data_IF_060266645023
#
_entry.id   IF_060266645023
#
_cell.length_a   1.000
_cell.length_b   1.000
_cell.length_c   1.000
_cell.angle_alpha   90.00
_cell.angle_beta   90.00
_cell.angle_gamma   90.00
#
_symmetry.space_group_name_H-M   'P 1'
#
loop_
_entity.id
_entity.type
_entity.pdbx_description
1 polymer ?
#
# COMPACT_ATOMS: atom_id res chain seq x y z
N UNK A 1 -10.43 -8.94 35.09
CA UNK A 1 -10.89 -7.69 34.15
C UNK A 1 -11.07 -6.36 34.74
N UNK A 2 -10.29 -5.61 35.03
CA UNK A 2 -10.35 -4.00 34.87
C UNK A 2 -11.21 -3.27 33.85
N UNK A 3 -12.61 -2.90 34.22
CA UNK A 3 -12.80 -2.29 33.13
C UNK A 3 -12.30 -1.24 33.08
N UNK A 4 -11.95 -0.12 32.09
CA UNK A 4 -11.49 1.20 31.47
C UNK A 4 -12.45 2.33 32.02
N UNK A 5 -12.37 2.60 32.91
CA UNK A 5 -13.68 3.58 32.86
C UNK A 5 -12.77 4.88 32.24
N UNK A 6 -12.05 5.19 31.54
CA UNK A 6 -11.15 6.58 30.94
C UNK A 6 -12.34 6.15 29.62
N UNK A 7 -13.23 7.20 29.32
CA UNK A 7 -13.69 7.43 27.65
C UNK A 7 -12.94 7.46 26.86
N UNK A 8 -12.66 6.89 25.95
CA UNK A 8 -11.94 6.87 23.99
C UNK A 8 -11.86 7.98 23.38
N UNK A 9 -10.75 8.54 23.70
CA UNK A 9 -11.11 9.53 22.66
C UNK A 9 -11.87 9.56 21.22
N UNK A 10 -12.47 10.48 20.97
CA UNK A 10 -13.10 10.35 20.02
C UNK A 10 -12.84 10.47 18.76
N UNK A 11 -11.95 11.41 18.66
CA UNK A 11 -11.50 11.88 17.22
C UNK A 11 -10.09 12.06 17.52
N UNK A 12 -9.20 11.58 16.28
CA UNK A 12 -7.31 12.13 16.66
C UNK A 12 -7.67 13.51 16.61
N UNK A 13 -6.96 14.37 17.30
CA UNK A 13 -6.56 15.59 18.04
C UNK A 13 -5.67 16.46 16.77
N UNK A 14 -5.95 17.26 15.90
CA UNK A 14 -4.95 18.22 14.98
C UNK A 14 -4.54 19.33 16.06
N UNK A 15 -3.14 19.25 16.53
CA UNK A 15 -2.56 20.31 17.37
C UNK A 15 -2.31 21.96 16.30
N UNK A 16 -2.30 22.75 16.98
CA UNK A 16 -1.90 24.03 16.40
C UNK A 16 -0.60 24.30 15.53
N UNK A 17 -0.01 23.58 15.43
CA UNK A 17 1.42 23.06 14.74
C UNK A 17 0.80 22.37 13.31
N UNK A 18 -0.05 21.31 13.13
CA UNK A 18 -0.65 20.80 12.12
C UNK A 18 -1.58 21.82 11.64
N UNK A 19 -2.16 22.13 12.24
CA UNK A 19 -3.43 23.20 11.62
C UNK A 19 -2.17 24.56 11.11
N UNK A 20 -1.68 24.80 11.69
CA UNK A 20 -1.11 26.16 11.12
C UNK A 20 0.14 25.69 9.98
N UNK A 21 0.70 24.76 9.54
CA UNK A 21 0.83 23.68 8.76
C UNK A 21 -0.05 24.11 7.47
N UNK A 22 -1.24 23.12 7.10
CA UNK A 22 -2.17 23.09 6.52
C UNK A 22 -2.46 24.88 6.11
N UNK A 23 -2.91 25.49 6.91
CA UNK A 23 -2.78 27.10 6.31
C UNK A 23 -2.07 27.47 5.37
N UNK A 24 -0.82 27.19 6.38
CA UNK A 24 0.19 27.59 5.08
C UNK A 24 0.42 26.87 3.84
N UNK A 25 0.07 26.44 3.74
CA UNK A 25 0.01 25.37 2.26
C UNK A 25 -0.83 26.28 1.33
N UNK A 26 -2.40 25.98 2.34
CA UNK A 26 -3.50 26.61 1.33
C UNK A 26 -3.42 27.71 1.07
N UNK A 27 -2.71 29.02 2.06
CA UNK A 27 -2.13 30.37 1.69
C UNK A 27 -0.97 30.36 -0.16
N UNK A 28 -0.46 29.15 0.22
CA UNK A 28 0.84 29.01 -0.97
C UNK A 28 0.51 28.41 -1.67
N UNK A 29 -0.97 28.13 -1.99
CA UNK A 29 -1.44 26.93 -2.91
C UNK A 29 -0.51 26.02 -3.51
N UNK A 30 -0.14 25.32 -2.56
CA UNK A 30 1.25 24.18 -2.63
C UNK A 30 0.19 22.88 -2.40
N UNK A 31 -0.72 22.49 -3.82
CA UNK A 31 -1.12 21.22 -3.36
C UNK A 31 -0.82 19.95 -3.71
N UNK A 32 -0.75 18.80 -4.27
CA UNK A 32 0.01 17.92 -4.61
C UNK A 32 1.07 17.71 -5.29
N UNK A 33 1.50 18.88 -6.16
CA UNK A 33 2.02 18.82 -7.19
C UNK A 33 2.75 17.57 -8.03
N UNK A 34 1.39 16.84 -7.87
CA UNK A 34 2.09 15.75 -8.88
C UNK A 34 1.49 15.96 -10.76
N UNK A 35 2.76 16.56 -10.91
CA UNK A 35 3.02 16.25 -12.75
C UNK A 35 4.88 16.63 -12.77
N UNK A 36 5.02 16.15 -13.54
CA UNK A 36 6.56 16.16 -14.43
C UNK A 36 7.70 15.28 -13.63
N UNK A 37 8.30 15.15 -14.15
CA UNK A 37 9.93 14.50 -13.17
C UNK A 37 10.40 14.88 -12.57
N UNK A 38 10.81 14.20 -10.98
CA UNK A 38 11.08 14.95 -10.07
C UNK A 38 12.86 15.43 -10.16
N UNK A 39 13.16 16.23 -9.05
CA UNK A 39 14.39 16.84 -9.18
C UNK A 39 15.44 15.34 -8.85
N UNK A 40 16.93 15.59 -9.47
CA UNK A 40 18.19 14.87 -9.05
C UNK A 40 17.95 14.77 -7.79
N UNK A 41 18.20 14.87 -6.69
CA UNK A 41 17.87 15.30 -5.57
C UNK A 41 16.91 14.30 -4.89
N UNK A 42 15.32 14.47 -5.44
CA UNK A 42 14.59 13.70 -4.96
C UNK A 42 14.74 12.07 -5.48
N UNK A 43 15.25 11.77 -6.82
CA UNK A 43 15.47 10.67 -7.02
C UNK A 43 16.84 9.74 -6.10
N UNK A 44 17.20 10.72 -6.10
CA UNK A 44 18.35 9.95 -4.73
C UNK A 44 17.74 9.62 -3.54
N UNK A 45 16.95 10.34 -3.03
CA UNK A 45 16.41 9.96 -1.62
C UNK A 45 15.56 8.87 -2.10
N UNK A 46 15.06 8.82 -2.56
CA UNK A 46 13.45 7.94 -3.05
C UNK A 46 14.20 6.09 -3.61
N UNK A 47 15.76 6.44 -3.51
CA UNK A 47 16.64 5.00 -4.18
C UNK A 47 16.37 4.53 -5.43
N UNK A 48 15.41 5.66 -6.59
CA UNK A 48 15.24 5.12 -7.81
C UNK A 48 16.28 6.13 -8.43
N UNK A 49 17.29 5.53 -8.37
CA UNK A 49 18.89 6.03 -9.59
C UNK A 49 18.31 5.50 -10.68
N UNK A 50 18.03 6.48 -11.58
CA UNK A 50 18.36 6.38 -13.23
C UNK A 50 17.42 5.86 -14.11
N UNK A 51 16.52 4.90 -13.50
CA UNK A 51 15.59 4.01 -14.83
C UNK A 51 14.40 4.65 -15.21
N UNK A 52 13.53 5.67 -14.68
CA UNK A 52 12.41 5.68 -15.11
C UNK A 52 12.26 7.35 -15.47
N UNK A 53 13.38 8.55 -15.54
CA UNK A 53 13.42 9.92 -15.60
C UNK A 53 14.07 10.42 -16.77
N UNK A 54 13.12 10.97 -18.01
CA UNK A 54 14.13 11.35 -18.67
C UNK A 54 15.17 12.89 -18.57
N UNK A 55 16.34 13.45 -18.60
CA UNK A 55 16.74 14.70 -18.31
C UNK A 55 15.64 15.90 -18.73
N UNK A 56 14.78 15.48 -19.29
CA UNK A 56 13.41 16.72 -19.28
C UNK A 56 13.22 17.53 -18.37
N UNK A 57 13.03 18.60 -18.62
CA UNK A 57 12.85 19.76 -18.07
C UNK A 57 13.09 20.13 -16.41
N UNK A 58 13.92 21.83 -16.17
CA UNK A 58 13.90 22.65 -14.78
C UNK A 58 12.25 22.82 -15.03
N UNK A 59 11.33 21.96 -14.33
CA UNK A 59 10.40 22.27 -13.98
C UNK A 59 9.98 21.67 -12.52
N UNK A 60 9.67 22.67 -11.67
CA UNK A 60 9.17 22.34 -10.01
C UNK A 60 7.93 20.83 -9.86
N UNK A 61 7.52 20.79 -10.90
CA UNK A 61 6.98 19.52 -11.51
C UNK A 61 7.32 18.22 -10.96
N UNK A 62 6.94 17.52 -10.06
CA UNK A 62 7.15 16.20 -9.13
C UNK A 62 6.08 15.22 -9.72
N UNK A 63 6.26 14.10 -10.56
CA UNK A 63 5.84 12.98 -10.79
C UNK A 63 5.33 11.86 -9.44
N UNK A 64 6.22 12.47 -8.52
CA UNK A 64 6.15 11.61 -7.15
C UNK A 64 5.37 12.62 -5.94
N UNK A 65 4.56 13.51 -6.52
CA UNK A 65 4.35 14.74 -5.26
C UNK A 65 4.85 15.39 -5.23
N UNK A 66 4.63 16.59 -4.11
CA UNK A 66 5.01 17.85 -3.45
C UNK A 66 5.77 17.35 -2.54
N UNK A 67 6.50 17.78 -1.86
CA UNK A 67 7.46 17.79 -0.77
C UNK A 67 6.96 17.24 0.51
N UNK A 68 5.56 17.46 0.93
CA UNK A 68 4.91 16.80 1.68
C UNK A 68 4.61 15.45 1.72
N UNK A 69 4.08 15.00 0.30
CA UNK A 69 4.28 13.47 -0.18
C UNK A 69 5.44 12.66 0.35
N UNK A 70 6.13 13.25 -0.33
CA UNK A 70 7.96 12.53 -0.10
C UNK A 70 7.91 12.66 1.44
N UNK A 71 7.74 13.82 1.90
CA UNK A 71 7.85 13.41 3.64
C UNK A 71 7.61 12.38 4.50
N UNK A 72 6.02 12.22 3.92
CA UNK A 72 5.04 11.37 4.35
C UNK A 72 5.60 10.06 4.23
N UNK A 73 5.87 9.32 2.28
CA UNK A 73 6.84 8.23 2.02
C UNK A 73 7.62 7.76 3.06
N UNK A 74 8.75 9.09 3.05
CA UNK A 74 10.48 9.12 4.15
C UNK A 74 10.08 8.53 5.30
N UNK A 75 8.97 9.00 6.18
CA UNK A 75 8.91 8.77 7.54
C UNK A 75 7.94 7.71 8.07
N UNK A 76 7.01 7.13 6.88
CA UNK A 76 6.38 5.78 6.89
C UNK A 76 7.59 4.63 6.65
N UNK A 77 8.23 4.63 5.56
CA UNK A 77 9.20 3.94 5.22
C UNK A 77 10.17 3.58 6.38
N UNK A 78 10.82 4.41 7.14
CA UNK A 78 11.44 4.54 8.33
C UNK A 78 10.46 3.93 9.42
N UNK A 79 9.72 4.56 9.94
CA UNK A 79 9.00 3.99 11.00
C UNK A 79 8.78 2.04 10.59
N UNK A 80 8.46 1.74 9.32
CA UNK A 80 7.68 0.50 9.19
C UNK A 80 8.95 -0.35 8.93
N UNK A 81 10.51 0.47 8.96
CA UNK A 81 11.49 -0.60 8.58
C UNK A 81 11.72 -1.06 7.01
N UNK A 82 10.99 -0.26 6.24
CA UNK A 82 10.57 -0.68 4.80
C UNK A 82 11.44 -0.10 3.99
N UNK A 83 11.72 -0.71 2.76
CA UNK A 83 12.64 0.28 1.41
C UNK A 83 11.72 1.17 0.64
N UNK A 84 10.30 0.59 0.85
CA UNK A 84 9.59 1.85 0.13
C UNK A 84 7.90 1.82 0.49
N UNK A 85 7.50 3.31 0.36
CA UNK A 85 6.38 3.64 0.59
C UNK A 85 5.88 3.93 -0.35
N UNK A 86 4.38 4.06 -0.91
CA UNK A 86 3.35 5.13 -1.61
C UNK A 86 2.59 5.54 -1.29
N UNK A 87 2.20 6.78 -1.26
CA UNK A 87 0.79 6.84 -1.35
C UNK A 87 0.04 7.01 -2.33
N UNK A 88 -1.25 6.83 -1.47
CA UNK A 88 -2.77 6.61 -2.41
C UNK A 88 -3.64 7.13 -1.65
N UNK A 89 -4.96 7.60 -2.55
CA UNK A 89 -6.15 8.38 -1.85
C UNK A 89 -7.05 8.17 -0.84
N UNK A 90 -6.79 6.37 -0.99
CA UNK A 90 -7.30 5.74 -0.04
C UNK A 90 -6.41 4.20 0.34
N UNK A 91 -7.21 3.60 0.84
CA UNK A 91 -6.81 2.15 1.63
C UNK A 91 -7.01 1.14 -0.09
N UNK A 92 -8.14 0.96 -0.19
CA UNK A 92 -8.96 0.73 -1.52
C UNK A 92 -8.03 1.01 -2.52
N UNK A 93 -7.79 2.27 -3.16
CA UNK A 93 -6.83 2.30 -4.19
C UNK A 93 -5.27 1.75 -4.12
N UNK A 94 -4.74 1.44 -2.74
CA UNK A 94 -3.57 1.34 -2.20
C UNK A 94 -3.74 -0.70 -2.71
N UNK A 95 -4.53 -1.06 -1.88
CA UNK A 95 -5.16 -2.32 -2.48
C UNK A 95 -5.31 -2.93 -3.60
N UNK A 96 -6.40 -1.81 -4.61
CA UNK A 96 -6.35 -2.42 -6.32
C UNK A 96 -4.87 -2.07 -6.50
N UNK A 97 -3.90 -1.40 -6.21
CA UNK A 97 -2.52 -1.24 -6.82
C UNK A 97 -1.60 -1.52 -6.43
N UNK A 98 -1.74 -2.61 -5.21
CA UNK A 98 -0.87 -3.37 -4.99
C UNK A 98 -1.09 -4.86 -5.46
N UNK A 99 -2.16 -4.91 -6.07
CA UNK A 99 -2.55 -5.90 -6.88
C UNK A 99 -2.13 -6.51 -7.82
N UNK A 100 -2.32 -5.10 -8.37
CA UNK A 100 -2.18 -5.02 -10.39
C UNK A 100 -0.23 -4.71 -10.35
N UNK A 101 0.40 -3.80 -9.11
CA UNK A 101 1.54 -3.80 -8.98
C UNK A 101 2.11 -5.43 -9.09
N UNK A 102 1.87 -6.45 -8.29
CA UNK A 102 2.11 -8.01 -8.40
C UNK A 102 1.53 -8.98 -9.62
N UNK A 103 1.50 -8.02 -10.69
CA UNK A 103 0.77 -8.83 -12.17
C UNK A 103 -0.36 -9.44 -11.80
N UNK A 104 -0.84 -9.41 -10.83
CA UNK A 104 -2.38 -10.14 -10.68
C UNK A 104 -3.46 -9.46 -11.19
N UNK A 105 -4.20 -10.49 -12.50
CA UNK A 105 -5.90 -9.29 -12.89
C UNK A 105 -6.52 -10.75 -13.78
N UNK A 106 -7.23 -10.29 -14.47
CA UNK A 106 -8.00 -11.39 -15.42
C UNK A 106 -8.01 -12.79 -15.15
N UNK A 107 -8.67 -13.18 -14.53
CA UNK A 107 -8.41 -14.67 -14.53
C UNK A 107 -7.60 -15.60 -13.06
N UNK A 108 -7.17 -14.33 -12.71
CA UNK A 108 -6.18 -14.86 -11.60
C UNK A 108 -6.82 -15.17 -10.09
N UNK A 109 -6.76 -16.14 -9.25
CA UNK A 109 -7.17 -15.91 -7.60
C UNK A 109 -6.44 -15.45 -6.89
N UNK A 110 -7.33 -14.79 -6.41
CA UNK A 110 -6.70 -14.59 -4.74
C UNK A 110 -7.82 -14.63 -3.67
N UNK A 111 -6.97 -15.83 -2.89
CA UNK A 111 -7.32 -16.38 -1.65
C UNK A 111 -7.37 -15.43 -0.60
N UNK A 112 -9.08 -14.66 -0.17
CA UNK A 112 -8.86 -14.00 1.25
C UNK A 112 -10.11 -14.60 2.17
N UNK A 113 -10.52 -13.87 3.13
CA UNK A 113 -11.54 -13.65 4.17
C UNK A 113 -12.43 -13.47 3.41
N UNK A 114 -14.38 -13.71 3.73
CA UNK A 114 -15.16 -12.67 3.23
C UNK A 114 -15.23 -12.11 4.57
N UNK A 115 -14.99 -12.28 5.82
CA UNK A 115 -14.73 -11.55 6.97
C UNK A 115 -13.94 -10.36 7.35
N UNK A 116 -14.85 -9.48 6.52
CA UNK A 116 -13.59 -8.14 5.91
C UNK A 116 -14.26 -6.83 5.54
N UNK A 117 -13.61 -5.81 5.88
CA UNK A 117 -14.33 -4.63 5.06
C UNK A 117 -14.45 -4.63 3.56
N UNK A 118 -15.72 -4.34 2.96
CA UNK A 118 -15.82 -4.71 1.43
C UNK A 118 -14.56 -4.15 0.79
N UNK A 119 -13.59 -3.39 1.30
CA UNK A 119 -12.66 -2.69 0.10
C UNK A 119 -11.78 -3.79 0.10
N UNK A 120 -11.88 -4.65 0.93
CA UNK A 120 -10.47 -5.86 0.23
C UNK A 120 -10.79 -6.44 -0.55
N UNK A 121 -11.97 -7.29 -0.46
CA UNK A 121 -12.49 -7.64 -1.74
C UNK A 121 -13.00 -6.96 -3.04
N UNK A 122 -12.96 -5.81 -2.72
CA UNK A 122 -13.84 -4.94 -4.09
C UNK A 122 -12.98 -4.66 -4.62
N UNK A 123 -10.99 -4.78 -4.28
CA UNK A 123 -9.95 -4.09 -4.83
C UNK A 123 -9.71 -5.49 -5.75
N UNK A 124 -10.18 -6.91 -5.45
CA UNK A 124 -9.68 -7.80 -6.10
C UNK A 124 -10.67 -8.18 -7.38
N UNK A 125 -11.71 -7.19 -6.97
CA UNK A 125 -12.70 -7.62 -8.04
C UNK A 125 -12.43 -6.52 -9.11
N UNK A 126 -12.09 -5.28 -8.86
CA UNK A 126 -11.73 -4.00 -9.67
C UNK A 126 -10.48 -4.21 -10.20
N UNK A 127 -9.88 -5.44 -10.40
CA UNK A 127 -8.30 -6.04 -10.84
C UNK A 127 -8.73 -7.23 -12.25
N UNK A 128 -10.21 -7.05 -11.92
CA UNK A 128 -10.89 -8.61 -12.71
C UNK A 128 -10.05 -10.31 -12.36
N UNK A 129 -9.53 -9.65 -10.95
CA UNK A 129 -9.26 -11.12 -10.31
C UNK A 129 -10.20 -11.83 -9.62
N UNK A 130 -10.11 -13.11 -9.59
CA UNK A 130 -10.97 -13.59 -8.55
C UNK A 130 -10.88 -14.29 -7.12
N UNK A 131 -11.82 -13.05 -6.24
CA UNK A 131 -12.05 -13.48 -4.95
C UNK A 131 -12.03 -15.22 -4.57
N UNK A 132 -11.08 -15.96 -4.02
CA UNK A 132 -11.24 -17.06 -3.25
C UNK A 132 -11.43 -17.01 -1.54
N UNK A 133 -13.17 -17.60 -1.65
CA UNK A 133 -13.08 -17.03 -0.20
C UNK A 133 -12.28 -18.32 0.54
N UNK A 134 -11.66 -17.84 1.84
CA UNK A 134 -11.40 -18.81 3.00
C UNK A 134 -12.05 -18.48 4.40
N UNK A 135 -12.30 -19.36 4.75
CA UNK A 135 -12.69 -19.18 6.41
C UNK A 135 -11.86 -18.75 7.11
N UNK A 136 -12.14 -18.33 8.45
CA UNK A 136 -11.41 -17.76 9.78
C UNK A 136 -10.65 -18.79 10.51
N UNK A 137 -10.16 -18.77 11.49
CA UNK A 137 -9.96 -18.92 13.00
C UNK A 137 -10.47 -18.15 13.37
N UNK A 138 -11.38 -18.68 14.46
CA UNK A 138 -12.88 -17.97 15.52
C UNK A 138 -11.59 -17.41 16.44
N UNK A 139 -10.68 -18.12 16.99
CA UNK A 139 -9.79 -17.35 18.06
C UNK A 139 -8.93 -15.98 17.40
N UNK A 140 -8.55 -15.85 15.94
CA UNK A 140 -8.09 -15.15 15.60
C UNK A 140 -8.69 -13.48 14.74
N UNK A 141 -10.16 -14.39 14.19
CA UNK A 141 -11.02 -13.49 13.38
C UNK A 141 -10.19 -13.26 12.20
N UNK A 142 -9.08 -14.12 11.86
CA UNK A 142 -7.94 -13.94 10.54
C UNK A 142 -7.80 -15.27 9.99
N UNK A 143 -7.72 -14.94 8.56
CA UNK A 143 -7.69 -16.02 7.77
C UNK A 143 -7.12 -17.35 8.23
N UNK A 144 -7.74 -18.55 8.12
CA UNK A 144 -7.25 -20.07 8.47
C UNK A 144 -6.23 -20.35 7.41
N UNK A 145 -5.01 -20.53 7.89
CA UNK A 145 -3.65 -21.16 6.66
C UNK A 145 -4.03 -22.18 6.51
N UNK A 146 -4.87 -23.25 7.16
CA UNK A 146 -5.14 -24.75 6.82
C UNK A 146 -5.66 -25.01 5.95
N UNK A 147 -6.99 -23.83 6.06
CA UNK A 147 -8.49 -23.86 4.91
C UNK A 147 -7.67 -22.90 3.85
N UNK A 148 -6.77 -22.10 3.74
CA UNK A 148 -5.75 -21.06 2.69
C UNK A 148 -5.30 -22.38 1.75
N UNK A 149 -4.70 -22.86 2.38
CA UNK A 149 -3.66 -23.88 1.84
C UNK A 149 -4.55 -24.89 0.97
N UNK A 150 -6.05 -25.65 1.51
CA UNK A 150 -6.27 -26.33 0.68
C UNK A 150 -7.45 -25.73 -0.40
N UNK A 151 -7.06 -24.41 -0.39
CA UNK A 151 -7.92 -23.59 -1.30
C UNK A 151 -6.99 -23.22 -2.55
N UNK A 152 -5.82 -23.65 -2.60
CA UNK A 152 -4.58 -23.28 -4.11
C UNK A 152 -5.04 -24.40 -4.97
N UNK A 153 -5.12 -23.33 -6.13
CA UNK A 153 -5.00 -23.99 -7.38
C UNK A 153 -3.82 -23.68 -8.27
N UNK A 154 -4.25 -23.86 -9.56
CA UNK A 154 -3.07 -23.38 -10.55
C UNK A 154 -3.55 -22.07 -11.31
N UNK A 155 -4.20 -21.08 -10.54
CA UNK A 155 -4.80 -19.79 -11.28
C UNK A 155 -4.73 -19.21 -9.53
N UNK A 156 -3.86 -19.76 -8.73
CA UNK A 156 -4.19 -19.10 -7.44
C UNK A 156 -2.82 -18.51 -7.21
N UNK A 157 -2.69 -16.48 -7.26
CA UNK A 157 -1.65 -15.93 -7.37
C UNK A 157 -1.42 -15.43 -6.11
N UNK A 158 -2.25 -15.15 -4.82
CA UNK A 158 -1.71 -14.67 -3.94
C UNK A 158 -2.84 -14.76 -2.85
N UNK A 159 -2.51 -14.77 -1.67
CA UNK A 159 -3.20 -14.92 -0.46
C UNK A 159 -3.16 -13.42 0.62
N UNK A 160 -4.15 -13.24 0.33
CA UNK A 160 -4.42 -11.76 0.75
C UNK A 160 -4.93 -12.26 2.52
N UNK A 161 -3.99 -11.88 3.20
CA UNK A 161 -3.96 -11.43 4.83
C UNK A 161 -4.40 -10.50 5.28
N UNK A 162 -5.75 -10.61 5.96
CA UNK A 162 -6.42 -9.65 6.24
C UNK A 162 -6.16 -9.42 7.91
N UNK A 163 -5.93 -8.76 8.79
CA UNK A 163 -4.92 -8.26 9.99
C UNK A 163 -6.65 -7.92 10.76
N UNK A 164 -7.55 -8.57 11.27
CA UNK A 164 -8.94 -8.37 11.68
C UNK A 164 -8.75 -7.30 12.57
N UNK A 165 -8.85 -5.94 13.25
CA UNK A 165 -9.11 -5.04 14.93
C UNK A 165 -7.87 -5.63 15.05
N UNK A 166 -6.65 -4.90 13.97
CA UNK A 166 -4.98 -5.20 14.81
C UNK A 166 -4.94 -6.51 15.00
N UNK A 167 -5.40 -7.68 14.70
CA UNK A 167 -4.87 -9.18 15.22
C UNK A 167 -4.38 -9.87 13.33
N UNK A 168 -3.13 -10.36 14.01
CA UNK A 168 -2.15 -10.69 13.08
C UNK A 168 -3.05 -12.46 13.69
N UNK A 169 -2.76 -13.02 12.42
CA UNK A 169 -3.54 -14.72 12.40
C UNK A 169 -1.97 -15.12 12.53
N UNK A 170 -1.71 -16.18 11.83
CA UNK A 170 -0.65 -17.42 11.98
C UNK A 170 0.08 -17.36 10.41
N UNK A 171 0.64 -15.61 10.44
CA UNK A 171 1.60 -15.38 9.56
C UNK A 171 2.62 -15.89 8.74
N UNK A 172 3.03 -16.68 10.29
CA UNK A 172 4.09 -17.45 9.94
C UNK A 172 4.13 -18.59 8.44
N UNK A 173 2.65 -19.31 9.29
CA UNK A 173 2.23 -20.40 8.52
C UNK A 173 1.81 -20.09 7.36
N UNK A 174 1.43 -18.88 6.95
CA UNK A 174 0.52 -18.60 5.45
C UNK A 174 2.02 -17.66 4.58
N UNK A 175 2.77 -17.25 5.33
CA UNK A 175 4.31 -16.96 4.36
C UNK A 175 4.57 -18.30 4.20
N UNK A 176 4.96 -19.93 5.06
CA UNK A 176 5.38 -20.69 4.36
C UNK A 176 4.77 -21.17 3.37
N UNK A 177 3.41 -20.96 3.22
CA UNK A 177 2.56 -21.61 2.58
C UNK A 177 2.92 -20.72 0.87
N UNK A 178 2.77 -19.33 1.08
CA UNK A 178 2.98 -18.45 -0.21
C UNK A 178 4.27 -18.68 -0.69
N UNK A 179 5.49 -19.31 0.29
CA UNK A 179 6.72 -19.49 -0.57
C UNK A 179 6.80 -20.91 -1.07
N UNK A 180 6.13 -21.59 -0.25
CA UNK A 180 6.01 -23.33 -0.76
C UNK A 180 5.43 -23.06 -2.49
N UNK A 181 4.50 -22.75 -2.12
CA UNK A 181 3.56 -22.61 -3.55
C UNK A 181 3.45 -21.38 -4.36
N UNK A 182 4.59 -20.77 -4.27
CA UNK A 182 5.18 -19.38 -5.26
C UNK A 182 4.20 -18.22 -5.28
N UNK A 183 3.78 -18.25 -3.95
CA UNK A 183 2.15 -17.06 -4.22
C UNK A 183 3.01 -16.12 -3.76
N UNK A 184 2.31 -14.60 -4.14
CA UNK A 184 2.13 -13.37 -3.54
C UNK A 184 1.70 -13.13 -1.95
N UNK A 185 2.01 -12.88 -1.22
CA UNK A 185 1.79 -12.44 0.38
C UNK A 185 1.38 -11.12 0.23
N UNK A 186 0.06 -10.69 -0.09
CA UNK A 186 -0.62 -9.18 0.03
C UNK A 186 -1.02 -8.73 2.07
N UNK A 187 -0.56 -8.06 2.60
CA UNK A 187 -1.47 -7.60 3.66
C UNK A 187 -2.28 -6.52 3.80
N UNK A 188 -3.46 -6.95 4.09
CA UNK A 188 -4.47 -5.71 3.98
C UNK A 188 -4.46 -5.14 5.71
N UNK A 189 -3.41 -4.01 6.53
CA UNK A 189 -3.08 -3.85 7.24
C UNK A 189 -3.61 -2.43 7.86
N UNK A 190 -4.80 -2.46 7.30
CA UNK A 190 -5.26 -1.27 7.33
C UNK A 190 -6.11 -0.62 8.79
N UNK A 191 -5.80 -1.42 9.34
CA UNK A 191 -6.34 -1.43 10.76
C UNK A 191 -5.20 -1.29 11.99
N UNK A 192 -3.82 -1.71 11.48
CA UNK A 192 -3.05 -2.05 12.17
C UNK A 192 -1.91 -1.73 12.29
N UNK A 193 -1.65 -0.19 12.51
CA UNK A 193 -1.07 1.38 12.60
C UNK A 193 -0.34 0.86 13.83
N UNK A 194 0.87 0.93 13.55
CA UNK A 194 1.94 0.53 15.04
C UNK A 194 2.02 -0.74 15.64
N UNK A 195 1.47 -1.30 15.39
CA UNK A 195 1.29 -3.24 15.66
C UNK A 195 2.25 -3.84 15.03
N UNK A 196 2.74 -4.72 16.14
CA UNK A 196 3.89 -5.66 15.56
C UNK A 196 3.26 -6.98 16.07
N UNK A 197 4.13 -8.30 15.07
CA UNK A 197 4.08 -9.60 14.33
C UNK A 197 5.26 -9.92 14.86
N UNK A 198 6.12 -10.56 16.13
CA UNK A 198 7.20 -11.06 16.33
C UNK A 198 8.45 -9.99 16.26
N UNK A 199 8.28 -8.34 16.61
CA UNK A 199 9.06 -7.47 16.04
C UNK A 199 9.18 -7.01 15.13
N UNK A 200 7.84 -7.80 13.91
CA UNK A 200 8.23 -6.81 12.63
C UNK A 200 6.75 -6.31 12.62
N UNK A 201 6.57 -5.12 11.89
CA UNK A 201 5.39 -4.01 11.84
C UNK A 201 4.29 -5.17 10.80
N UNK A 202 2.70 -5.21 11.73
CA UNK A 202 1.81 -5.93 10.17
C UNK A 202 2.06 -4.80 9.49
N UNK A 203 1.72 -5.34 8.42
CA UNK A 203 2.09 -5.14 6.73
C UNK A 203 3.18 -4.59 6.28
N UNK A 204 4.28 -5.58 6.89
CA UNK A 204 5.89 -5.23 6.65
C UNK A 204 6.19 -6.78 6.23
N UNK A 205 5.28 -7.95 6.26
CA UNK A 205 6.03 -9.71 6.36
C UNK A 205 5.61 -10.00 5.41
N UNK A 206 4.73 -9.74 4.40
CA UNK A 206 4.98 -9.98 3.61
C UNK A 206 5.04 -9.39 2.23
N UNK A 207 4.87 -10.04 0.87
CA UNK A 207 5.31 -9.26 -0.59
C UNK A 207 5.30 -7.96 -0.28
N UNK A 208 3.42 -7.51 0.26
CA UNK A 208 3.74 -6.04 -0.25
C UNK A 208 2.05 -5.58 0.63
N UNK A 209 2.04 -5.02 1.73
CA UNK A 209 0.99 -4.89 2.94
C UNK A 209 0.82 -3.06 2.24
N UNK A 210 -0.51 -3.16 3.00
CA UNK A 210 -1.42 -1.60 2.62
C UNK A 210 -1.93 -1.12 4.10
N UNK A 211 -1.88 0.60 4.62
CA UNK A 211 -2.22 1.07 5.39
C UNK A 211 -3.40 1.92 5.17
N UNK A 212 -4.28 2.46 5.38
CA UNK A 212 -5.84 3.20 5.69
C UNK A 212 -5.28 4.44 6.45
N UNK A 213 -5.17 5.51 6.25
CA UNK A 213 -5.08 7.18 6.72
C UNK A 213 -6.46 7.14 7.01
N UNK A 214 -7.78 6.71 6.57
CA UNK A 214 -9.20 7.26 6.78
C UNK A 214 -9.24 7.92 8.34
N UNK A 215 -10.35 8.73 8.37
CA UNK A 215 -10.77 9.67 9.16
C UNK A 215 -10.70 8.74 10.19
N UNK A 216 -11.36 7.18 10.47
CA UNK A 216 -11.52 6.41 11.87
C UNK A 216 -9.76 5.53 12.46
N UNK A 217 -8.88 6.16 11.18
CA UNK A 217 -7.56 4.71 11.87
C UNK A 217 -7.16 5.86 12.91
N UNK A 218 -6.23 4.99 13.69
CA UNK A 218 -5.71 5.17 14.54
C UNK A 218 -4.39 6.75 14.11
N UNK A 219 -4.36 6.64 12.77
CA UNK A 219 -3.50 7.81 11.94
C UNK A 219 -4.10 7.77 11.03
N UNK A 220 -4.77 9.27 11.03
CA UNK A 220 -5.22 10.15 9.77
C UNK A 220 -4.71 10.82 9.17
N UNK A 221 -5.19 11.37 7.85
CA UNK A 221 -5.08 12.39 7.04
C UNK A 221 -6.72 12.52 6.30
N UNK A 222 -7.57 12.26 7.18
CA UNK A 222 -9.28 12.68 6.25
C UNK A 222 -9.47 11.56 5.38
N UNK A 223 -8.56 11.28 4.37
CA UNK A 223 -8.80 10.10 3.26
C UNK A 223 -7.16 10.10 2.94
N UNK A 224 -6.70 8.91 2.71
CA UNK A 224 -5.56 8.31 2.69
C UNK A 224 -5.32 6.75 2.32
N UNK A 225 -3.96 6.30 1.97
CA UNK A 225 -3.59 5.31 1.71
C UNK A 225 -2.52 4.94 1.32
N UNK A 226 -1.54 3.96 2.35
CA UNK A 226 -0.24 3.72 1.50
C UNK A 226 0.20 2.27 1.48
N UNK A 227 1.10 1.81 0.69
CA UNK A 227 1.45 0.84 0.26
C UNK A 227 3.11 0.73 0.70
N UNK A 228 3.08 -0.47 0.98
CA UNK A 228 4.46 -0.68 1.53
C UNK A 228 5.05 -1.68 0.69
N UNK A 229 6.45 -1.85 0.53
CA UNK A 229 7.40 -3.07 -0.05
C UNK A 229 8.16 -2.58 0.36
N UNK A 230 9.26 -4.34 0.05
CA UNK A 230 10.68 -3.97 0.06
C UNK A 230 11.00 -4.14 -1.39
N UNK A 231 10.07 -4.85 -2.29
CA UNK A 231 10.18 -4.86 -3.85
C UNK A 231 10.45 -3.59 -4.66
N UNK A 232 11.37 -3.88 -5.01
CA UNK A 232 11.78 -2.39 -6.01
C UNK A 232 10.84 -2.54 -7.34
N UNK A 233 10.37 -3.70 -7.86
CA UNK A 233 9.33 -3.84 -8.93
C UNK A 233 8.16 -3.33 -8.73
N UNK A 234 7.66 -3.92 -7.82
CA UNK A 234 6.16 -3.58 -6.97
C UNK A 234 6.11 -2.02 -6.80
N UNK A 235 6.96 -1.45 -5.84
CA UNK A 235 7.18 -0.30 -5.78
C UNK A 235 7.29 0.58 -7.10
N UNK A 236 8.13 0.31 -7.48
CA UNK A 236 7.97 1.49 -9.54
C UNK A 236 6.70 0.99 -9.95
N UNK A 237 5.79 0.27 -10.11
CA UNK A 237 4.75 -0.15 -10.23
C UNK A 237 3.63 0.17 -10.05
N UNK A 238 3.88 0.35 -8.76
CA UNK A 238 2.56 1.05 -7.65
C UNK A 238 2.89 2.56 -7.80
N UNK A 239 3.69 3.27 -7.78
CA UNK A 239 4.17 5.04 -8.36
C UNK A 239 3.24 5.19 -9.86
N UNK A 240 3.36 4.45 -11.14
CA UNK A 240 3.32 4.08 -12.20
C UNK A 240 1.51 4.24 -12.64
N UNK A 241 1.29 3.11 -11.47
CA UNK A 241 -0.46 2.74 -11.74
C UNK A 241 -1.08 4.07 -10.93
N UNK A 242 -0.32 4.32 -9.52
CA UNK A 242 -1.14 5.92 -8.93
C UNK A 242 -1.34 6.89 -9.69
N UNK A 243 -0.37 7.20 -10.75
CA UNK A 243 -0.18 8.24 -11.83
C UNK A 243 -0.30 8.22 -13.38
N UNK A 244 -1.67 7.47 -13.39
CA UNK A 244 -2.12 7.06 -15.09
C UNK A 244 -1.06 6.32 -15.86
N UNK A 245 -0.26 5.12 -15.08
CA UNK A 245 0.48 4.71 -15.94
C UNK A 245 1.74 5.53 -16.44
N UNK A 246 1.60 6.84 -16.83
CA UNK A 246 2.45 7.07 -17.23
C UNK A 246 4.13 7.34 -16.66
N UNK A 247 4.80 6.30 -18.05
CA UNK A 247 6.18 6.05 -17.99
C UNK A 247 6.92 7.06 -18.82
N UNK A 248 6.80 8.30 -18.62
CA UNK A 248 7.94 9.44 -19.15
C UNK A 248 9.18 8.59 -19.18
N UNK A 249 9.77 7.71 -19.76
CA UNK A 249 10.79 7.01 -20.30
C UNK A 249 11.54 7.70 -21.64
N UNK A 250 12.83 7.44 -21.09
CA UNK A 250 13.87 7.88 -22.48
C UNK A 250 13.99 6.64 -23.10
N UNK A 251 13.89 6.53 -24.56
CA UNK A 251 13.95 4.86 -25.47
C UNK A 251 15.01 4.43 -25.18
N UNK A 252 15.89 5.08 -24.70
CA UNK A 252 17.10 4.22 -24.14
C UNK A 252 17.20 3.47 -22.90
N UNK A 253 16.27 3.20 -22.39
CA UNK A 253 16.39 2.58 -20.65
C UNK A 253 15.54 1.06 -21.41
N UNK A 254 16.83 0.51 -20.45
CA UNK A 254 16.81 -1.45 -20.83
C UNK A 254 15.49 -1.98 -20.02
N UNK A 255 14.54 -1.06 -19.43
CA UNK A 255 12.99 -1.57 -18.79
C UNK A 255 12.24 -1.43 -19.48
N UNK A 256 12.23 -2.61 -20.55
CA UNK A 256 11.03 -2.37 -21.61
C UNK A 256 10.01 -3.00 -20.85
N UNK A 257 10.12 -3.70 -19.95
CA UNK A 257 9.11 -4.68 -19.40
C UNK A 257 8.23 -3.66 -18.44
N UNK A 258 8.35 -2.72 -18.23
CA UNK A 258 7.25 -1.47 -17.30
C UNK A 258 6.95 -0.21 -18.42
N UNK A 259 6.48 -0.62 -20.02
CA UNK A 259 6.29 0.64 -20.56
C UNK A 259 4.92 0.18 -20.76
N UNK A 260 3.90 -0.61 -20.25
CA UNK A 260 2.64 -0.73 -20.78
C UNK A 260 1.85 -1.05 -19.56
N UNK A 261 1.64 -0.25 -18.64
CA UNK A 261 0.82 0.22 -17.09
C UNK A 261 -0.31 0.51 -17.09
N UNK A 262 -1.06 0.38 -17.46
CA UNK A 262 -2.88 0.70 -16.93
C UNK A 262 -2.39 1.46 -15.87
N UNK A 263 -3.09 3.14 -15.66
CA UNK A 263 -2.94 3.19 -14.41
C UNK A 263 -4.19 4.03 -14.20
N UNK A 264 -4.17 4.63 -12.85
CA UNK A 264 -5.36 5.57 -12.06
C UNK A 264 -4.92 6.91 -12.01
N UNK A 265 -5.55 8.06 -11.49
CA UNK A 265 -5.61 8.75 -10.95
C UNK A 265 -5.73 8.48 -9.30
N UNK A 266 -5.18 7.89 -8.56
CA UNK A 266 -5.26 7.33 -7.04
C UNK A 266 -4.04 8.21 -6.42
N UNK A 267 -3.74 9.56 -6.72
CA UNK A 267 -3.29 10.32 -6.50
C UNK A 267 -3.45 10.79 -4.79
N UNK A 268 -2.87 10.78 -3.62
CA UNK A 268 -3.26 11.70 -2.20
C UNK A 268 -3.05 13.01 -2.48
#
# INVERSE_FOLDING_TARGET
MKIRNKKFSTLPFFDKQTISAVVKKIKKREFSKFSGSPDKNTRKHLGVNSIILPKLINSERSFFGGRSILMLEKNWSNYCKVKYTISVNSATSALTTAIMACDIGPGDEIICSPFTFTASVASIVATNAIPKFCDIDLNTFCLDPIKAESLITKKTKAIMAIHWNSNAGDLDKIKKICKRNKLILIEDASQCHGMDYKNKKLGTIGDVGVFSLNEPKNIMVGEGGLIVTNKRKIAIKSRLIRNHGENIVNHNDSDKEISNIIGYNFRL
#
